data_IF_422023834876
#
_entry.id   IF_422023834876
#
_cell.length_a   1.000
_cell.length_b   1.000
_cell.length_c   1.000
_cell.angle_alpha   90.00
_cell.angle_beta   90.00
_cell.angle_gamma   90.00
#
_symmetry.space_group_name_H-M   'P 1'
#
loop_
_entity.id
_entity.type
_entity.pdbx_description
1 polymer ?
#
# COMPACT_ATOMS: atom_id res chain seq x y z
N UNK A 1 -0.84 12.05 -14.05
CA UNK A 1 0.01 12.11 -12.65
C UNK A 1 -0.13 12.61 -11.48
N UNK A 2 0.18 12.36 -10.35
CA UNK A 2 -0.11 12.70 -9.10
C UNK A 2 0.33 14.75 -8.78
N UNK A 3 -0.40 15.39 -8.36
CA UNK A 3 0.08 17.08 -8.11
C UNK A 3 0.94 16.31 -7.05
N UNK A 4 2.28 16.97 -7.20
CA UNK A 4 3.22 17.93 -5.98
C UNK A 4 2.54 18.26 -4.78
N UNK A 5 3.07 17.75 -3.72
CA UNK A 5 2.54 18.58 -2.51
C UNK A 5 0.92 18.28 -2.16
N UNK A 6 0.39 17.90 -2.60
CA UNK A 6 -1.16 17.79 -2.80
C UNK A 6 -1.91 16.43 -2.91
N UNK A 7 -0.99 15.60 -4.05
CA UNK A 7 -1.79 14.16 -4.30
C UNK A 7 -1.38 12.81 -3.43
N UNK A 8 -2.22 12.12 -3.12
CA UNK A 8 -2.17 11.11 -2.54
C UNK A 8 -2.64 10.04 -3.46
N UNK A 9 -1.84 8.43 -2.61
CA UNK A 9 -2.48 7.81 -3.16
C UNK A 9 -2.87 6.50 -2.18
N UNK A 10 -3.93 6.29 -2.22
CA UNK A 10 -4.89 5.36 -1.33
C UNK A 10 -4.48 3.40 -2.21
N UNK A 11 -3.55 2.63 -1.59
CA UNK A 11 -3.34 1.54 -1.85
C UNK A 11 -3.81 0.57 -1.06
N UNK A 12 -4.72 -0.15 -2.12
CA UNK A 12 -5.39 -1.90 -1.15
C UNK A 12 -4.93 -2.86 -1.92
N UNK A 13 -4.45 -3.72 -0.63
CA UNK A 13 -3.66 -5.02 -0.93
C UNK A 13 -3.90 -6.06 0.27
N UNK A 14 -4.26 -7.13 -0.52
CA UNK A 14 -4.38 -8.49 0.00
C UNK A 14 -2.90 -9.07 0.97
N UNK A 15 -3.40 -8.96 2.72
CA UNK A 15 -2.54 -9.48 3.57
C UNK A 15 -1.71 -10.66 3.01
N UNK A 16 -0.71 -10.42 2.60
CA UNK A 16 0.76 -11.28 2.04
C UNK A 16 1.23 -12.72 3.42
N UNK A 17 0.89 -11.82 4.68
CA UNK A 17 0.98 -12.47 5.95
C UNK A 17 -0.28 -13.24 6.69
N UNK A 18 -0.84 -13.33 5.81
CA UNK A 18 -2.47 -14.24 6.13
C UNK A 18 -2.76 -15.42 5.38
N UNK A 19 -2.37 -16.44 5.35
CA UNK A 19 -2.79 -17.44 4.93
C UNK A 19 -4.00 -17.60 4.94
N UNK A 20 -5.26 -17.12 5.59
CA UNK A 20 -6.28 -17.25 4.96
C UNK A 20 -7.17 -16.70 4.19
N UNK A 21 -6.37 -15.58 3.69
CA UNK A 21 -6.93 -14.86 2.34
C UNK A 21 -7.18 -15.20 1.41
N UNK A 22 -8.34 -16.29 1.08
CA UNK A 22 -8.43 -16.92 -0.21
C UNK A 22 -8.47 -16.56 -1.56
N UNK A 23 -6.88 -15.98 -1.70
CA UNK A 23 -6.93 -15.91 -2.74
C UNK A 23 -5.29 -16.26 -3.16
N UNK A 24 -4.70 -16.82 -4.83
CA UNK A 24 -3.70 -16.77 -4.71
C UNK A 24 -2.25 -16.17 -4.10
N UNK A 25 -1.16 -16.08 -3.88
CA UNK A 25 -0.46 -15.54 -2.81
C UNK A 25 0.33 -14.71 -3.72
N UNK A 26 0.47 -14.81 -5.15
CA UNK A 26 0.86 -13.86 -6.28
C UNK A 26 -0.19 -12.76 -6.34
N UNK A 27 -1.08 -12.18 -6.11
CA UNK A 27 -2.43 -11.14 -5.75
C UNK A 27 -2.00 -10.75 -4.08
N UNK A 28 -1.06 -11.05 -3.78
CA UNK A 28 -1.06 -10.68 -2.31
C UNK A 28 0.41 -9.86 -2.25
N UNK A 29 0.48 -9.04 -1.05
CA UNK A 29 1.63 -7.81 -0.58
C UNK A 29 1.98 -7.82 1.09
N UNK A 30 3.05 -8.06 1.19
CA UNK A 30 3.20 -7.21 3.11
C UNK A 30 3.50 -5.90 2.09
N UNK A 31 3.44 -5.07 3.71
CA UNK A 31 3.24 -3.80 3.64
C UNK A 31 4.56 -3.17 3.45
N UNK A 32 5.46 -4.07 3.98
CA UNK A 32 7.13 -4.03 3.44
C UNK A 32 7.59 -3.78 2.21
N UNK A 33 7.03 -4.43 1.58
CA UNK A 33 7.05 -4.34 -0.12
C UNK A 33 6.11 -3.54 -0.82
N UNK A 34 5.22 -3.33 -0.39
CA UNK A 34 4.38 -1.84 -1.09
C UNK A 34 4.93 -0.76 -0.47
N UNK A 35 5.96 -0.71 0.55
CA UNK A 35 6.21 0.51 1.17
C UNK A 35 7.72 0.68 0.42
N UNK A 36 8.20 -0.14 0.30
CA UNK A 36 9.74 -0.26 -0.47
C UNK A 36 9.52 0.24 -2.31
N UNK A 37 8.18 -0.62 -2.70
CA UNK A 37 7.85 -0.12 -4.39
C UNK A 37 7.30 1.23 -4.53
N UNK A 38 6.77 1.67 -3.61
CA UNK A 38 6.22 3.28 -3.57
C UNK A 38 7.16 3.92 -3.94
N UNK A 39 8.13 3.85 -2.55
CA UNK A 39 9.62 4.73 -2.43
C UNK A 39 10.09 5.13 -3.51
N UNK A 40 10.67 3.64 -4.11
CA UNK A 40 11.44 3.92 -5.61
C UNK A 40 10.76 4.50 -7.48
N UNK A 41 9.61 4.55 -6.50
CA UNK A 41 8.89 5.74 -7.81
C UNK A 41 8.23 7.03 -6.90
N UNK A 42 8.91 7.30 -6.03
CA UNK A 42 9.28 8.84 -4.98
C UNK A 42 7.88 8.71 -4.63
N UNK A 43 7.17 8.15 -4.05
CA UNK A 43 5.87 8.39 -3.11
C UNK A 43 6.25 8.58 -1.79
N UNK A 44 5.82 8.92 -0.98
CA UNK A 44 6.08 9.22 0.98
C UNK A 44 4.86 8.22 1.15
N UNK A 45 5.32 7.01 1.75
CA UNK A 45 4.80 6.69 3.15
C UNK A 45 3.41 7.53 3.90
N UNK A 46 2.42 7.44 4.52
CA UNK A 46 2.05 8.47 5.24
C UNK A 46 1.53 7.44 6.62
N UNK A 47 0.76 6.45 5.99
CA UNK A 47 0.07 5.54 7.04
C UNK A 47 -1.07 4.15 6.30
N UNK A 48 -0.37 3.31 7.19
CA UNK A 48 -1.28 2.25 6.96
C UNK A 48 -2.97 2.29 7.84
N UNK A 49 -3.84 1.87 7.41
CA UNK A 49 -5.22 2.00 8.38
C UNK A 49 -5.44 0.55 7.68
N UNK A 50 -6.06 -0.21 9.04
CA UNK A 50 -6.32 -1.77 9.58
C UNK A 50 -7.58 -2.26 9.51
N UNK A 51 -8.31 -1.21 8.93
CA UNK A 51 -10.03 -1.45 9.30
C UNK A 51 -10.62 -2.50 8.12
N UNK A 52 -10.06 -2.70 7.34
CA UNK A 52 -10.57 -4.01 6.21
C UNK A 52 -9.66 -5.39 7.07
N UNK A 53 -10.83 -6.45 6.92
CA UNK A 53 -10.46 -7.29 7.76
C UNK A 53 -9.88 -8.46 6.87
N UNK A 54 -9.18 -8.41 5.39
CA UNK A 54 -8.38 -9.02 4.54
C UNK A 54 -7.16 -8.33 3.97
N UNK A 55 -7.03 -6.95 4.21
CA UNK A 55 -6.18 -5.89 3.22
C UNK A 55 -5.70 -5.32 4.17
N UNK A 56 -4.93 -4.24 3.94
CA UNK A 56 -3.83 -3.37 4.33
C UNK A 56 -4.48 -2.18 3.37
N UNK A 57 -4.97 -1.14 4.28
CA UNK A 57 -5.27 0.47 3.54
C UNK A 57 -3.95 1.28 3.77
N UNK A 58 -3.19 1.10 2.74
CA UNK A 58 -1.62 2.08 2.61
C UNK A 58 -1.86 3.72 2.13
N UNK A 59 -1.65 4.84 3.10
CA UNK A 59 -1.56 5.74 2.28
C UNK A 59 -0.21 6.16 1.67
N UNK A 60 0.03 7.18 0.39
CA UNK A 60 1.05 7.75 0.04
C UNK A 60 0.93 9.15 -0.54
N UNK A 61 1.56 9.89 -0.38
CA UNK A 61 1.69 11.04 -0.98
C UNK A 61 2.87 11.75 -1.85
N UNK A 62 2.86 12.56 -2.78
CA UNK A 62 3.19 12.45 -3.56
C UNK A 62 4.74 13.61 -3.04
N UNK A 63 5.73 13.84 -2.94
CA UNK A 63 6.47 15.33 -2.43
C UNK A 63 6.50 16.57 -2.93
N UNK A 64 6.75 17.54 -2.42
CA UNK A 64 6.55 18.91 -3.55
C UNK A 64 7.66 18.90 -5.17
#
# INVERSE_FOLDING_TARGET
ALRPGTGRLALVEYRAEDPNVPIKEIHKMTVEQAKKEMSAIGLEFVEVRETLPQQHLLLFRRPA
#
